data_IF_026892624825
#
_entry.id   IF_026892624825
#
_cell.length_a   1.000
_cell.length_b   1.000
_cell.length_c   1.000
_cell.angle_alpha   90.00
_cell.angle_beta   90.00
_cell.angle_gamma   90.00
#
_symmetry.space_group_name_H-M   'P 1'
#
loop_
_entity.id
_entity.type
_entity.pdbx_description
1 polymer ?
#
# COMPACT_ATOMS: atom_id res chain seq x y z
N UNK A 1 -6.92 13.55 6.53
CA UNK A 1 -6.22 13.29 5.21
C UNK A 1 -6.52 14.45 4.50
N UNK A 2 -4.88 14.19 3.69
CA UNK A 2 -5.05 15.49 3.15
C UNK A 2 -5.96 15.04 1.36
N UNK A 3 -6.42 16.76 0.66
CA UNK A 3 -7.07 16.89 -0.10
C UNK A 3 -6.34 17.95 -1.24
N UNK A 4 -6.35 17.34 -2.01
CA UNK A 4 -5.83 18.34 -3.22
C UNK A 4 -7.13 19.19 -3.65
N UNK A 5 -7.19 20.72 -3.79
CA UNK A 5 -8.06 21.05 -4.70
C UNK A 5 -7.25 21.81 -6.20
N UNK A 6 -8.00 22.18 -7.04
CA UNK A 6 -7.45 22.31 -8.02
C UNK A 6 -8.22 23.61 -8.53
N UNK A 7 -8.38 24.38 -8.64
CA UNK A 7 -9.44 25.47 -9.24
C UNK A 7 -8.73 26.68 -9.75
N UNK A 8 -8.87 27.53 -11.01
CA UNK A 8 -7.99 28.81 -11.52
C UNK A 8 -8.98 29.57 -11.04
N UNK A 9 -10.15 29.95 -10.80
CA UNK A 9 -11.22 30.99 -10.43
C UNK A 9 -10.29 31.17 -8.65
N UNK A 10 -10.22 32.10 -7.78
CA UNK A 10 -9.38 32.20 -7.04
C UNK A 10 -10.91 32.48 -5.76
N UNK A 11 -11.96 32.54 -6.02
CA UNK A 11 -12.91 33.20 -5.39
C UNK A 11 -13.83 31.60 -5.24
N UNK A 12 -13.93 30.53 -6.30
CA UNK A 12 -13.94 29.32 -6.47
C UNK A 12 -12.90 28.42 -5.16
N UNK A 13 -11.75 28.90 -5.75
CA UNK A 13 -10.85 27.84 -4.96
C UNK A 13 -11.12 28.11 -3.69
N UNK A 14 -11.37 29.48 -3.00
CA UNK A 14 -11.20 29.87 -1.36
C UNK A 14 -12.49 29.35 -0.80
N UNK A 15 -13.61 29.04 -1.28
CA UNK A 15 -14.89 28.74 -1.14
C UNK A 15 -14.70 27.21 -1.29
N UNK A 16 -14.22 26.30 -1.79
CA UNK A 16 -14.15 25.16 -1.69
C UNK A 16 -13.05 24.55 -0.84
N UNK A 17 -11.93 25.48 -0.36
CA UNK A 17 -11.15 25.22 0.57
C UNK A 17 -11.81 25.55 2.06
N UNK A 18 -12.37 26.62 2.10
CA UNK A 18 -13.42 26.80 2.81
C UNK A 18 -14.27 25.66 3.35
N UNK A 19 -15.01 24.96 2.75
CA UNK A 19 -15.83 24.03 2.72
C UNK A 19 -15.31 22.87 2.87
N UNK A 20 -14.28 22.38 2.01
CA UNK A 20 -13.58 20.95 2.77
C UNK A 20 -12.83 21.15 4.24
N UNK A 21 -12.07 22.51 4.94
CA UNK A 21 -11.79 22.29 5.59
C UNK A 21 -12.78 22.30 6.97
N UNK A 22 -14.17 23.08 6.92
CA UNK A 22 -14.81 23.05 7.61
C UNK A 22 -15.58 21.35 7.64
N UNK A 23 -15.64 20.44 6.71
CA UNK A 23 -15.99 19.34 6.68
C UNK A 23 -14.27 18.28 7.53
N UNK A 24 -13.08 18.91 7.67
CA UNK A 24 -12.12 18.43 8.75
C UNK A 24 -11.30 17.58 7.70
N UNK A 25 -11.06 17.81 6.43
CA UNK A 25 -9.99 17.71 5.48
C UNK A 25 -8.96 18.99 5.52
N UNK A 26 -8.03 18.35 5.75
CA UNK A 26 -6.43 18.71 5.32
C UNK A 26 -6.17 19.26 3.59
N UNK A 27 -6.50 20.49 3.29
CA UNK A 27 -7.09 20.82 2.34
C UNK A 27 -5.78 21.44 1.77
N UNK A 28 -5.36 20.76 0.45
CA UNK A 28 -3.67 21.72 -0.54
C UNK A 28 -4.54 22.50 -1.24
N UNK A 29 -4.39 23.54 -1.65
CA UNK A 29 -4.94 23.99 -3.19
C UNK A 29 -3.90 24.83 -4.40
N UNK A 30 -3.81 23.97 -4.88
CA UNK A 30 -3.64 24.87 -6.71
C UNK A 30 -4.46 25.56 -7.20
N UNK A 31 -3.20 26.85 -8.08
CA UNK A 31 -4.34 27.75 -8.95
C UNK A 31 -4.07 27.44 -9.87
N UNK A 32 -3.53 26.43 -11.04
CA UNK A 32 -3.73 26.12 -12.14
C UNK A 32 -3.08 24.64 -12.26
N UNK A 33 -3.26 23.83 -13.30
CA UNK A 33 -2.77 22.64 -13.74
C UNK A 33 -1.41 22.04 -13.53
N UNK A 34 -0.34 22.98 -13.44
CA UNK A 34 0.51 22.68 -13.44
C UNK A 34 1.08 22.66 -11.88
N UNK A 35 0.94 23.22 -10.82
CA UNK A 35 0.66 23.78 -9.59
C UNK A 35 0.58 22.44 -9.51
N UNK A 36 -0.74 22.15 -9.40
CA UNK A 36 -1.55 20.51 -9.21
C UNK A 36 -0.92 19.46 -9.45
N UNK A 37 -0.41 19.71 -10.79
CA UNK A 37 0.93 18.26 -11.13
C UNK A 37 1.84 18.53 -10.53
N UNK A 38 2.32 19.32 -9.79
CA UNK A 38 4.09 19.34 -9.14
C UNK A 38 3.71 19.08 -7.80
N UNK A 39 2.65 19.35 -7.10
CA UNK A 39 2.22 18.92 -5.91
C UNK A 39 2.12 17.35 -5.80
N UNK A 40 1.23 16.85 -7.12
CA UNK A 40 0.99 15.36 -6.93
C UNK A 40 2.64 14.74 -7.30
N UNK A 41 3.72 15.02 -7.85
CA UNK A 41 4.71 14.74 -8.12
C UNK A 41 5.62 14.20 -6.79
N UNK A 42 4.63 14.56 -5.88
CA UNK A 42 6.03 14.84 -4.50
C UNK A 42 5.84 13.30 -3.58
N UNK A 43 6.74 13.17 -3.35
CA UNK A 43 6.43 11.99 -2.38
C UNK A 43 4.77 11.24 -1.64
N UNK A 44 4.99 12.83 -0.74
CA UNK A 44 4.01 12.58 0.09
C UNK A 44 2.58 12.98 -0.50
N UNK A 45 2.13 13.27 -1.50
CA UNK A 45 1.14 14.16 -1.82
C UNK A 45 0.14 13.01 -2.06
N UNK A 46 -1.55 13.96 -2.16
CA UNK A 46 -2.44 13.73 -1.21
C UNK A 46 -3.27 12.89 -2.80
N UNK A 47 -4.14 12.06 -1.50
CA UNK A 47 -4.60 10.71 -2.77
C UNK A 47 -5.92 11.12 -3.43
N UNK A 48 -6.73 11.99 -2.52
CA UNK A 48 -8.12 12.17 -3.15
C UNK A 48 -7.43 13.86 -3.35
N UNK A 49 -8.63 14.00 -4.87
CA UNK A 49 -7.82 15.29 -5.40
C UNK A 49 -9.42 15.62 -6.15
N UNK A 50 -9.63 16.96 -6.24
CA UNK A 50 -10.81 17.73 -6.76
C UNK A 50 -10.24 18.59 -7.60
N UNK A 51 -10.65 18.41 -8.56
CA UNK A 51 -9.82 19.09 -9.79
C UNK A 51 -10.98 19.50 -11.00
N UNK A 52 -10.77 20.92 -10.76
CA UNK A 52 -11.81 22.01 -12.06
C UNK A 52 -11.24 20.93 -13.25
N UNK A 53 -12.37 21.01 -14.42
CA UNK A 53 -11.79 20.35 -15.65
C UNK A 53 -11.21 21.43 -16.36
N UNK A 54 -11.94 22.59 -16.72
CA UNK A 54 -10.61 23.71 -17.30
C UNK A 54 -10.02 24.59 -16.19
N UNK A 55 -8.45 24.23 -16.93
CA UNK A 55 -7.50 25.40 -15.80
C UNK A 55 -6.51 25.96 -16.70
N UNK A 56 -5.69 26.82 -16.48
CA UNK A 56 -4.32 26.62 -17.23
C UNK A 56 -3.64 26.10 -17.05
N UNK A 57 -2.60 25.95 -17.99
CA UNK A 57 -1.76 24.58 -17.72
C UNK A 57 -1.94 23.46 -18.35
N UNK A 58 -2.12 22.51 -17.53
CA UNK A 58 -2.93 20.79 -17.71
C UNK A 58 -4.40 20.97 -17.51
N UNK A 59 -5.24 20.53 -17.82
CA UNK A 59 -6.84 19.85 -17.71
C UNK A 59 -6.85 19.25 -16.81
N UNK A 60 -8.14 18.98 -16.24
CA UNK A 60 -8.25 18.18 -14.60
C UNK A 60 -8.18 16.77 -15.32
N UNK A 61 -8.94 16.19 -16.62
CA UNK A 61 -8.87 15.02 -16.91
C UNK A 61 -7.41 14.89 -17.22
N UNK A 62 -6.48 15.55 -18.15
CA UNK A 62 -5.00 15.07 -18.39
C UNK A 62 -4.49 15.03 -17.10
N UNK A 63 -4.31 15.34 -16.23
CA UNK A 63 -4.34 15.54 -14.73
C UNK A 63 -4.38 13.94 -14.31
N UNK A 64 -5.57 13.19 -14.30
CA UNK A 64 -6.11 11.98 -13.92
C UNK A 64 -5.53 11.31 -14.89
N UNK A 65 -5.66 11.27 -16.44
CA UNK A 65 -4.72 10.26 -17.15
C UNK A 65 -3.14 9.85 -16.42
N UNK A 66 -2.68 10.93 -16.55
CA UNK A 66 -1.26 11.09 -16.21
C UNK A 66 -0.83 10.38 -14.62
N UNK A 67 -1.72 10.71 -13.75
CA UNK A 67 -1.86 9.96 -12.41
C UNK A 67 -2.35 8.56 -12.97
N UNK A 68 -2.76 8.10 -13.69
CA UNK A 68 -3.32 6.47 -14.16
C UNK A 68 -1.83 5.63 -14.82
N UNK A 69 -1.62 7.01 -15.67
CA UNK A 69 -0.30 5.92 -16.25
C UNK A 69 1.18 5.68 -15.67
N UNK A 70 1.27 6.98 -14.46
CA UNK A 70 2.19 7.30 -13.66
C UNK A 70 1.96 5.84 -12.67
N UNK A 71 1.08 5.60 -11.72
CA UNK A 71 0.71 4.92 -10.89
C UNK A 71 -0.15 4.28 -10.58
N UNK A 72 -0.71 3.23 -11.63
CA UNK A 72 -1.62 1.91 -11.62
C UNK A 72 -1.73 1.51 -10.67
N UNK A 73 -0.47 1.26 -9.82
CA UNK A 73 -1.00 0.32 -8.15
C UNK A 73 -1.66 1.59 -7.71
N UNK A 74 -1.07 2.85 -7.49
CA UNK A 74 -1.68 3.75 -6.38
C UNK A 74 -3.10 4.12 -6.99
N UNK A 75 -4.29 3.98 -5.72
CA UNK A 75 -4.95 4.73 -5.49
C UNK A 75 -5.22 5.64 -5.60
N UNK A 76 -5.73 6.69 -6.51
CA UNK A 76 -6.04 7.74 -6.18
C UNK A 76 -7.38 7.91 -6.19
N UNK A 77 -8.61 8.49 -5.64
CA UNK A 77 -9.90 9.15 -6.16
C UNK A 77 -10.00 10.33 -6.77
N UNK A 78 -10.21 10.60 -7.80
CA UNK A 78 -10.32 11.91 -8.30
C UNK A 78 -11.58 12.40 -8.95
N UNK A 79 -12.05 13.17 -8.22
CA UNK A 79 -13.11 14.03 -8.67
C UNK A 79 -13.11 15.09 -9.81
N UNK A 80 -13.79 15.31 -10.57
CA UNK A 80 -13.33 16.66 -11.73
C UNK A 80 -14.97 17.35 -11.45
N UNK A 81 -14.95 18.25 -11.51
CA UNK A 81 -15.92 19.40 -11.47
C UNK A 81 -15.65 20.13 -12.52
N UNK A 82 -17.15 20.93 -13.05
CA UNK A 82 -16.94 21.22 -14.36
C UNK A 82 -18.54 21.57 -14.78
N UNK A 83 -18.54 22.78 -15.29
CA UNK A 83 -19.33 23.75 -15.85
C UNK A 83 -19.99 23.12 -17.07
N UNK A 84 -19.37 21.96 -17.71
CA UNK A 84 -19.97 21.26 -18.90
C UNK A 84 -21.36 20.22 -17.94
N UNK A 85 -22.61 20.49 -17.66
CA UNK A 85 -23.57 19.67 -17.04
C UNK A 85 -24.01 18.59 -18.29
N UNK A 86 -23.69 18.57 -19.73
CA UNK A 86 -23.88 17.80 -20.52
C UNK A 86 -23.51 15.75 -20.27
N UNK A 87 -24.62 15.02 -21.14
CA UNK A 87 -24.33 13.94 -20.75
C UNK A 87 -22.57 13.44 -21.21
N UNK A 88 -21.97 14.06 -22.37
CA UNK A 88 -20.86 14.20 -23.02
C UNK A 88 -19.54 14.37 -22.29
N UNK A 89 -19.49 15.17 -21.06
CA UNK A 89 -18.62 15.48 -20.89
C UNK A 89 -18.25 14.67 -18.92
N UNK A 90 -19.77 14.20 -18.60
CA UNK A 90 -20.00 12.98 -17.95
C UNK A 90 -19.05 11.95 -18.33
N UNK A 91 -19.22 11.38 -19.07
CA UNK A 91 -18.53 10.13 -20.00
C UNK A 91 -16.90 10.33 -20.09
N UNK A 92 -17.06 12.00 -20.74
CA UNK A 92 -15.43 12.40 -20.81
C UNK A 92 -14.55 11.72 -19.47
N UNK A 93 -15.49 12.53 -18.26
CA UNK A 93 -14.09 12.60 -17.10
C UNK A 93 -14.27 11.34 -16.69
N UNK A 94 -15.28 10.74 -16.83
CA UNK A 94 -14.97 8.84 -16.28
C UNK A 94 -14.31 8.15 -17.23
N UNK A 95 -14.02 8.66 -18.86
CA UNK A 95 -13.11 7.70 -19.41
C UNK A 95 -11.84 8.19 -19.51
N UNK A 96 -11.74 9.31 -18.80
CA UNK A 96 -10.01 9.80 -18.46
C UNK A 96 -9.57 9.48 -17.18
N UNK A 97 -10.54 8.72 -16.54
CA UNK A 97 -10.11 7.74 -15.05
C UNK A 97 -10.40 8.21 -13.66
N UNK A 98 -11.38 9.25 -14.35
CA UNK A 98 -12.01 10.37 -13.26
C UNK A 98 -12.81 9.10 -12.23
N UNK A 99 -12.93 9.32 -11.02
CA UNK A 99 -13.92 7.92 -10.04
C UNK A 99 -14.80 8.72 -10.04
N UNK A 100 -15.35 9.98 -10.28
CA UNK A 100 -16.31 10.96 -9.97
C UNK A 100 -16.24 11.89 -10.74
N UNK A 101 -17.61 12.62 -10.96
CA UNK A 101 -17.08 14.56 -11.29
C UNK A 101 -18.66 14.94 -10.68
N UNK A 102 -18.61 16.49 -10.70
CA UNK A 102 -19.47 17.12 -9.93
C UNK A 102 -19.96 18.41 -10.97
N UNK A 103 -21.43 18.69 -11.66
CA UNK A 103 -21.65 19.50 -12.13
C UNK A 103 -21.54 21.03 -11.29
N UNK A 104 -21.28 22.28 -12.41
CA UNK A 104 -21.22 23.58 -11.55
C UNK A 104 -22.82 24.22 -12.62
N UNK A 105 -23.44 24.68 -11.31
CA UNK A 105 -23.58 25.17 -10.26
C UNK A 105 -24.11 23.62 -9.46
N UNK A 106 -22.88 23.36 -8.49
CA UNK A 106 -23.00 22.17 -7.34
C UNK A 106 -23.59 22.51 -6.17
N UNK A 107 -24.66 21.53 -5.31
CA UNK A 107 -24.99 21.83 -4.12
C UNK A 107 -24.19 20.81 -3.40
N UNK A 108 -23.62 21.95 -2.26
CA UNK A 108 -22.34 21.64 -1.27
C UNK A 108 -22.64 20.32 -0.45
N UNK A 109 -23.77 19.92 -0.30
CA UNK A 109 -24.21 18.37 0.18
C UNK A 109 -23.81 17.48 -0.66
N UNK A 110 -24.25 17.05 -2.26
CA UNK A 110 -24.14 16.90 -3.45
C UNK A 110 -21.92 16.44 -2.90
N UNK A 111 -21.33 17.66 -2.88
CA UNK A 111 -19.91 17.87 -3.08
C UNK A 111 -19.64 17.05 -1.83
N UNK A 112 -19.69 17.63 -0.73
CA UNK A 112 -19.80 16.53 0.37
C UNK A 112 -19.67 15.10 0.67
N UNK A 113 -20.98 14.89 0.14
CA UNK A 113 -21.43 13.22 0.07
C UNK A 113 -20.35 12.66 -0.91
N UNK A 114 -20.04 13.21 -2.23
CA UNK A 114 -19.21 12.90 -3.11
C UNK A 114 -17.56 12.57 -2.45
N UNK A 115 -17.15 13.51 -1.95
CA UNK A 115 -15.65 13.80 -1.24
C UNK A 115 -15.81 12.60 -0.35
N UNK A 116 -16.92 12.14 1.09
CA UNK A 116 -17.04 11.58 2.01
C UNK A 116 -16.66 9.68 1.41
N UNK A 117 -17.56 9.69 0.16
CA UNK A 117 -17.34 8.46 -0.52
C UNK A 117 -15.89 8.03 -0.77
N UNK A 118 -15.41 9.36 -1.79
CA UNK A 118 -13.79 8.75 -1.78
C UNK A 118 -12.71 8.81 -1.22
N UNK A 119 -12.98 9.79 0.27
CA UNK A 119 -12.40 9.57 1.68
C UNK A 119 -12.38 7.59 2.07
N UNK A 120 -14.06 7.03 2.11
CA UNK A 120 -14.04 5.93 2.84
C UNK A 120 -12.90 5.11 1.71
N UNK A 121 -13.22 5.40 0.41
CA UNK A 121 -12.84 4.41 -0.67
C UNK A 121 -11.23 4.05 -0.04
N UNK A 122 -10.64 5.28 -0.28
CA UNK A 122 -9.24 5.90 -0.17
C UNK A 122 -8.58 4.78 1.19
N UNK A 123 -9.77 5.31 2.16
CA UNK A 123 -9.26 4.38 3.59
C UNK A 123 -9.58 2.66 3.79
N UNK A 124 -10.36 2.73 3.24
CA UNK A 124 -10.51 0.98 2.51
C UNK A 124 -9.02 0.98 1.54
N UNK A 125 -8.79 0.71 1.10
CA UNK A 125 -7.87 0.54 0.07
C UNK A 125 -6.41 0.57 0.56
N UNK A 126 -6.43 1.60 1.80
CA UNK A 126 -4.80 1.87 2.17
C UNK A 126 -5.10 0.70 3.29
N UNK A 127 -5.92 0.29 3.75
CA UNK A 127 -6.19 -0.52 5.23
C UNK A 127 -5.88 -2.18 4.24
N UNK A 128 -6.92 -2.43 3.25
CA UNK A 128 -6.43 -3.57 2.73
C UNK A 128 -5.06 -3.59 2.45
N UNK A 129 -4.50 -3.20 1.41
CA UNK A 129 -3.04 -2.53 1.14
C UNK A 129 -1.85 -2.80 2.51
N UNK A 130 -2.56 -2.10 3.49
CA UNK A 130 -1.59 -2.81 4.72
C UNK A 130 -1.37 -4.31 5.16
N UNK A 131 -3.14 -4.61 5.16
CA UNK A 131 -2.60 -6.36 5.32
C UNK A 131 -2.34 -6.65 4.48
N UNK A 132 -2.25 -6.86 3.53
CA UNK A 132 -1.81 -7.58 2.17
C UNK A 132 0.11 -7.30 2.55
N UNK A 133 0.34 -6.47 3.13
CA UNK A 133 1.63 -6.53 3.09
C UNK A 133 1.92 -7.40 4.65
N UNK A 134 0.94 -6.75 5.94
CA UNK A 134 1.54 -7.71 6.81
C UNK A 134 1.41 -9.42 6.26
N UNK A 135 0.45 -9.85 5.99
CA UNK A 135 0.28 -11.36 5.86
C UNK A 135 1.54 -11.71 4.44
N UNK A 136 1.99 -11.07 3.76
CA UNK A 136 3.15 -11.20 3.05
C UNK A 136 4.17 -11.79 3.80
N UNK A 137 4.63 -10.65 4.68
CA UNK A 137 5.60 -10.81 6.17
C UNK A 137 5.52 -12.27 6.59
N UNK A 138 4.54 -12.30 7.00
CA UNK A 138 4.44 -13.23 7.82
C UNK A 138 3.84 -14.32 6.94
N UNK A 139 3.35 -15.02 6.11
CA UNK A 139 3.64 -15.90 5.15
C UNK A 139 5.39 -15.98 4.95
N UNK A 140 6.12 -14.98 4.32
CA UNK A 140 7.78 -15.04 4.36
C UNK A 140 8.13 -15.84 5.78
N UNK A 141 7.96 -15.75 6.81
CA UNK A 141 8.45 -16.12 8.15
C UNK A 141 8.16 -17.38 8.33
N UNK A 142 6.81 -17.89 7.96
CA UNK A 142 6.65 -19.91 7.99
C UNK A 142 7.69 -19.89 6.84
N UNK A 143 7.65 -19.50 5.61
CA UNK A 143 8.79 -20.36 4.63
C UNK A 143 10.46 -20.36 5.02
N UNK A 144 10.56 -20.10 5.94
CA UNK A 144 11.87 -20.35 6.18
C UNK A 144 12.46 -21.58 6.79
N UNK A 145 11.50 -22.73 6.54
CA UNK A 145 11.89 -24.21 6.52
C UNK A 145 11.05 -25.24 5.49
N UNK A 146 10.70 -24.78 4.67
CA UNK A 146 10.02 -25.15 3.30
C UNK A 146 11.30 -24.95 2.36
N UNK A 147 11.53 -26.52 1.74
CA UNK A 147 12.18 -26.69 0.55
C UNK A 147 13.35 -27.94 1.42
N UNK A 148 13.97 -27.92 0.06
CA UNK A 148 15.29 -29.16 -0.03
C UNK A 148 16.72 -28.90 1.11
N UNK A 149 16.53 -29.00 2.41
CA UNK A 149 17.31 -28.56 3.47
C UNK A 149 18.90 -29.42 3.08
N UNK A 150 19.98 -29.02 2.64
CA UNK A 150 21.16 -29.80 2.00
C UNK A 150 21.91 -30.13 3.63
N UNK A 151 21.95 -31.16 3.62
CA UNK A 151 22.45 -32.21 4.89
C UNK A 151 24.11 -32.92 3.96
N UNK A 152 24.96 -32.98 4.83
CA UNK A 152 25.85 -33.63 5.23
C UNK A 152 25.78 -35.04 5.56
N UNK A 153 25.72 -36.36 4.92
CA UNK A 153 25.30 -37.65 4.51
C UNK A 153 26.28 -38.20 5.53
N UNK A 154 27.49 -37.80 6.43
CA UNK A 154 28.59 -38.54 7.14
C UNK A 154 28.08 -37.79 8.31
N UNK A 155 28.40 -36.26 8.35
CA UNK A 155 28.25 -35.74 9.98
C UNK A 155 26.83 -35.00 10.00
N UNK A 156 26.70 -34.69 9.19
CA UNK A 156 24.52 -34.46 9.53
C UNK A 156 24.38 -33.01 9.44
N UNK A 157 25.73 -32.19 9.22
CA UNK A 157 25.48 -31.12 9.28
C UNK A 157 25.11 -30.02 8.13
N UNK A 158 24.14 -29.25 8.21
CA UNK A 158 23.41 -28.44 7.12
C UNK A 158 24.25 -27.47 6.50
N UNK A 159 24.07 -27.49 5.36
CA UNK A 159 24.92 -26.40 4.43
C UNK A 159 23.92 -24.93 4.35
N UNK A 160 23.91 -24.13 4.97
CA UNK A 160 23.59 -22.63 4.98
C UNK A 160 23.97 -22.45 3.62
N UNK A 161 23.14 -20.88 3.36
CA UNK A 161 23.74 -19.93 2.07
C UNK A 161 24.46 -19.35 2.14
N UNK A 162 25.46 -19.26 2.92
CA UNK A 162 26.85 -19.31 2.89
C UNK A 162 27.71 -20.12 2.37
N UNK A 163 27.32 -21.24 1.85
CA UNK A 163 28.20 -22.48 1.63
C UNK A 163 28.52 -22.76 3.54
N UNK A 164 28.25 -22.02 4.59
CA UNK A 164 29.06 -22.61 5.73
C UNK A 164 28.12 -23.94 6.48
N UNK A 165 29.03 -25.00 7.12
CA UNK A 165 28.43 -25.84 7.79
C UNK A 165 27.41 -26.25 9.02
N UNK A 166 26.49 -26.17 9.35
CA UNK A 166 26.22 -25.26 10.62
C UNK A 166 25.83 -26.89 11.44
N UNK A 167 25.72 -27.23 12.49
CA UNK A 167 24.95 -28.18 13.36
C UNK A 167 23.55 -28.44 13.18
N UNK A 168 22.85 -29.17 12.78
CA UNK A 168 21.24 -29.16 12.62
C UNK A 168 20.66 -28.47 13.73
N UNK A 169 20.82 -28.63 15.27
CA UNK A 169 20.12 -28.29 15.84
C UNK A 169 20.29 -26.32 16.01
N UNK A 170 21.65 -25.95 16.02
CA UNK A 170 22.05 -24.89 15.63
C UNK A 170 21.15 -23.64 14.56
N UNK A 171 20.65 -24.35 13.31
CA UNK A 171 20.57 -24.43 12.39
C UNK A 171 18.79 -23.48 12.54
N UNK A 172 18.49 -25.51 12.57
CA UNK A 172 16.51 -25.41 13.31
C UNK A 172 16.78 -23.66 14.38
N UNK A 173 17.29 -24.11 15.37
CA UNK A 173 17.22 -23.08 16.30
C UNK A 173 17.02 -21.37 15.57
N UNK A 174 18.22 -21.30 15.03
CA UNK A 174 18.23 -19.79 14.19
C UNK A 174 17.25 -19.41 13.16
N UNK A 175 16.71 -20.18 12.92
CA UNK A 175 15.54 -20.38 11.44
C UNK A 175 13.70 -20.92 12.05
N UNK A 176 13.96 -21.27 13.64
CA UNK A 176 12.55 -21.11 13.71
C UNK A 176 12.61 -21.15 15.55
N UNK A 177 11.35 -21.09 16.30
CA UNK A 177 11.18 -20.81 17.22
C UNK A 177 11.27 -22.32 17.91
N UNK A 178 11.79 -23.18 17.70
CA UNK A 178 12.14 -24.59 17.72
C UNK A 178 13.18 -24.88 19.14
N UNK A 179 13.25 -25.14 20.53
CA UNK A 179 14.12 -25.10 21.32
C UNK A 179 14.33 -26.69 21.42
N UNK A 180 15.62 -27.65 21.20
CA UNK A 180 16.00 -28.95 21.75
C UNK A 180 16.11 -29.32 23.24
N UNK A 181 15.39 -30.10 23.72
CA UNK A 181 15.91 -30.80 24.53
C UNK A 181 16.68 -31.84 24.37
N UNK A 182 17.79 -32.17 25.40
CA UNK A 182 18.77 -33.22 25.34
C UNK A 182 18.48 -34.52 25.87
N UNK A 183 18.30 -35.74 25.53
CA UNK A 183 17.78 -36.78 26.28
C UNK A 183 18.23 -37.93 25.35
N UNK A 184 18.43 -39.23 26.21
CA UNK A 184 19.00 -40.58 25.66
C UNK A 184 18.21 -41.10 25.23
N UNK A 185 18.31 -41.75 24.03
CA UNK A 185 16.93 -43.07 23.21
C UNK A 185 17.33 -44.13 24.52
N UNK A 186 16.27 -44.70 24.83
CA UNK A 186 16.57 -46.30 24.69
C UNK A 186 17.51 -47.13 24.69
N UNK A 187 17.95 -46.93 23.13
CA UNK A 187 18.41 -47.98 22.65
C UNK A 187 20.54 -47.49 22.85
N UNK A 188 20.22 -45.91 22.94
CA UNK A 188 21.59 -45.56 22.92
C UNK A 188 21.84 -45.67 24.72
N UNK A 189 20.86 -45.42 25.56
CA UNK A 189 21.01 -45.84 26.73
C UNK A 189 22.06 -47.12 27.43
N UNK A 190 21.33 -48.13 26.32
CA UNK A 190 21.48 -49.28 26.40
C UNK A 190 23.20 -49.85 26.05
N UNK A 191 23.32 -49.12 24.59
CA UNK A 191 24.75 -49.48 24.18
C UNK A 191 25.35 -48.59 24.70
N UNK A 192 25.34 -47.66 25.54
CA UNK A 192 26.32 -46.64 26.59
C UNK A 192 26.99 -47.50 27.92
N UNK A 193 25.56 -48.09 28.31
CA UNK A 193 25.66 -49.24 29.54
C UNK A 193 26.72 -50.09 29.28
N UNK A 194 26.30 -51.15 27.80
CA UNK A 194 27.59 -52.09 27.61
C UNK A 194 28.48 -51.58 27.77
N UNK A 195 28.59 -50.57 27.16
CA UNK A 195 30.49 -49.83 27.00
C UNK A 195 30.63 -49.52 28.14
N UNK A 196 30.08 -49.01 29.09
CA UNK A 196 30.79 -48.72 30.43
C UNK A 196 30.87 -50.07 31.37
N UNK A 197 30.23 -50.91 31.25
CA UNK A 197 30.38 -52.38 31.83
C UNK A 197 31.81 -53.09 31.01
N UNK A 198 31.93 -52.85 30.32
CA UNK A 198 32.96 -53.43 29.37
C UNK A 198 34.47 -53.23 29.54
N UNK A 199 34.16 -51.79 30.30
CA UNK A 199 35.87 -51.04 30.82
C UNK A 199 36.14 -51.16 32.30
N UNK A 200 35.18 -52.21 33.00
CA UNK A 200 35.26 -53.22 34.26
C UNK A 200 35.98 -53.93 34.20
#
# INVERSE_FOLDING_TARGET
>A
MKVLIAEDDASSRLMLQSLLTKWGYDVISAGDGNEAWTILCEPEHPQLVVLDWMMPGIEGPEIVRRLREREPEKSYYAIIITSRSNKDSATLALDSGADDFVGKPYDNDELRARVAVGYRVRTLQKALSDRIIDLRQTLDRVKQLEGIIPICMYCKKIRDDQDGWNQLEQYISDHSEAVFSHGMCPKCAEEQMEIIKNLR
#
